data_IF_159392994569
#
_entry.id   IF_159392994569
#
_cell.length_a   1.000
_cell.length_b   1.000
_cell.length_c   1.000
_cell.angle_alpha   90.00
_cell.angle_beta   90.00
_cell.angle_gamma   90.00
#
_symmetry.space_group_name_H-M   'P 1'
#
loop_
_entity.id
_entity.type
_entity.pdbx_description
1 polymer ?
#
# COMPACT_ATOMS: atom_id res chain seq x y z
N UNK A 1 26.44 19.19 -23.18
CA UNK A 1 26.47 17.98 -22.60
C UNK A 1 26.65 18.24 -20.80
N UNK A 2 25.07 18.68 -20.63
CA UNK A 2 24.84 19.32 -19.13
C UNK A 2 25.01 18.02 -18.32
N UNK A 3 26.00 17.78 -17.58
CA UNK A 3 25.97 16.70 -16.53
C UNK A 3 24.88 16.97 -15.64
N UNK A 4 23.21 16.00 -15.73
CA UNK A 4 22.52 16.71 -14.19
C UNK A 4 23.44 16.05 -13.68
N UNK A 5 23.45 16.80 -12.13
CA UNK A 5 24.34 16.37 -11.27
C UNK A 5 22.79 15.86 -10.28
N UNK A 6 23.01 14.26 -10.43
CA UNK A 6 21.61 13.55 -9.66
C UNK A 6 21.98 14.12 -8.16
N UNK A 7 20.62 14.89 -7.51
CA UNK A 7 20.71 15.19 -6.00
C UNK A 7 21.42 13.62 -5.43
N UNK A 8 22.40 13.81 -4.95
CA UNK A 8 22.49 12.62 -3.52
C UNK A 8 21.24 11.95 -2.83
N UNK A 9 21.06 10.76 -2.80
CA UNK A 9 19.72 10.25 -2.20
C UNK A 9 20.31 10.26 -0.16
N UNK A 10 21.20 10.66 0.16
CA UNK A 10 21.76 10.71 1.49
C UNK A 10 22.75 11.76 1.05
N UNK A 11 22.44 12.77 2.57
CA UNK A 11 23.64 13.67 3.01
C UNK A 11 24.22 13.42 3.92
N UNK A 12 25.87 13.93 4.07
CA UNK A 12 26.57 13.92 5.35
C UNK A 12 25.80 14.43 6.89
N UNK A 13 25.78 13.85 7.62
CA UNK A 13 24.53 14.35 8.83
C UNK A 13 23.22 13.83 8.68
N UNK A 14 22.64 13.30 7.64
CA UNK A 14 21.41 12.34 7.61
C UNK A 14 21.46 11.22 8.45
N UNK A 15 20.40 11.31 9.76
CA UNK A 15 20.17 9.78 10.11
C UNK A 15 19.15 8.46 9.39
N UNK A 16 19.71 7.41 9.14
CA UNK A 16 19.54 6.58 8.61
C UNK A 16 19.32 4.71 9.28
N UNK A 17 18.46 4.17 8.92
CA UNK A 17 18.01 3.17 9.56
C UNK A 17 18.58 1.76 8.34
N UNK A 18 19.03 1.04 8.71
CA UNK A 18 19.48 0.26 7.39
C UNK A 18 18.76 -0.88 7.67
N UNK A 19 19.22 -2.06 6.60
CA UNK A 19 18.00 -3.43 6.41
C UNK A 19 18.79 -4.49 8.09
N UNK A 20 19.77 -3.81 8.77
CA UNK A 20 19.87 -4.35 10.25
C UNK A 20 18.96 -3.64 11.44
N UNK A 21 18.35 -2.88 10.98
CA UNK A 21 17.56 -2.31 12.06
C UNK A 21 18.55 -0.77 12.78
N UNK A 22 19.42 -0.79 12.40
CA UNK A 22 20.18 0.01 13.14
C UNK A 22 20.63 1.44 12.65
N UNK A 23 20.07 2.30 13.42
CA UNK A 23 20.04 3.89 13.31
C UNK A 23 21.90 4.34 13.20
N UNK A 24 21.96 4.98 12.02
CA UNK A 24 23.20 5.91 11.91
C UNK A 24 23.26 6.45 11.25
N UNK A 25 24.37 7.18 11.54
CA UNK A 25 25.29 8.07 10.91
C UNK A 25 25.87 8.75 9.05
N UNK A 26 24.97 9.55 8.41
CA UNK A 26 25.74 9.26 6.72
C UNK A 26 26.75 10.14 7.30
N UNK A 27 28.05 10.07 6.14
CA UNK A 27 28.83 10.18 5.63
C UNK A 27 29.20 11.22 4.88
N UNK A 28 28.48 10.18 3.96
CA UNK A 28 28.50 10.59 2.16
C UNK A 28 27.74 9.28 1.53
N UNK A 29 27.73 9.29 0.08
CA UNK A 29 27.75 8.75 -0.62
C UNK A 29 28.98 8.14 -1.59
N UNK A 30 28.94 6.61 -1.28
CA UNK A 30 30.34 6.10 -2.19
C UNK A 30 30.32 6.44 -3.01
N UNK A 31 31.68 6.53 -3.90
CA UNK A 31 31.60 6.71 -5.45
C UNK A 31 30.99 5.73 -6.35
N UNK A 32 30.12 6.30 -7.22
CA UNK A 32 29.44 4.94 -8.02
C UNK A 32 30.04 4.79 -9.24
N UNK A 33 30.04 3.28 -8.95
CA UNK A 33 30.65 2.39 -9.99
C UNK A 33 30.02 2.07 -10.92
N UNK A 34 30.19 1.98 -12.28
CA UNK A 34 29.29 1.02 -12.86
C UNK A 34 28.52 -0.41 -13.38
N UNK A 35 27.57 -0.74 -12.80
CA UNK A 35 27.01 -1.38 -12.73
C UNK A 35 26.60 -2.25 -11.24
N UNK A 36 27.04 -0.99 -10.14
CA UNK A 36 27.24 -1.46 -8.99
C UNK A 36 25.79 -0.70 -8.12
N UNK A 37 24.94 -0.98 -7.24
CA UNK A 37 24.10 -0.19 -6.34
C UNK A 37 24.61 0.93 -6.20
N UNK A 38 24.03 2.03 -5.63
CA UNK A 38 24.58 2.89 -4.86
C UNK A 38 24.88 3.07 -3.53
N UNK A 39 25.87 3.15 -2.70
CA UNK A 39 25.79 2.91 -1.30
C UNK A 39 25.98 4.25 -0.75
N UNK A 40 26.04 4.33 0.32
CA UNK A 40 26.23 5.15 1.82
C UNK A 40 27.17 4.55 2.42
N UNK A 41 27.87 6.01 2.79
CA UNK A 41 28.94 5.38 4.00
C UNK A 41 28.45 6.21 4.95
N UNK A 42 28.51 5.02 6.15
CA UNK A 42 28.11 5.36 7.55
C UNK A 42 29.56 5.82 8.33
N UNK A 43 29.26 6.43 10.07
CA UNK A 43 29.86 7.03 10.54
C UNK A 43 31.65 6.34 11.14
N UNK A 44 30.71 4.79 11.10
CA UNK A 44 32.19 4.35 11.39
C UNK A 44 33.55 3.97 9.29
N UNK A 45 32.72 4.18 8.71
CA UNK A 45 32.98 4.30 7.85
C UNK A 45 32.66 2.90 6.52
N UNK A 46 31.81 2.25 7.16
CA UNK A 46 31.08 1.18 6.28
C UNK A 46 30.28 1.54 5.37
N UNK A 47 30.43 1.03 4.24
CA UNK A 47 29.44 1.07 3.04
C UNK A 47 27.90 0.37 3.44
N UNK A 48 26.89 0.50 3.11
CA UNK A 48 25.62 0.26 3.05
C UNK A 48 24.87 0.60 1.47
N UNK A 49 23.97 -0.83 0.98
CA UNK A 49 23.18 -0.43 -0.03
C UNK A 49 21.99 0.74 0.18
N UNK A 50 22.63 1.47 -0.80
CA UNK A 50 21.69 3.20 -0.08
C UNK A 50 19.82 2.63 -0.79
N UNK A 51 19.71 1.94 -1.41
CA UNK A 51 18.17 1.13 -1.22
C UNK A 51 17.61 0.51 -0.10
N UNK A 52 18.61 0.10 0.70
CA UNK A 52 18.42 -0.58 1.70
C UNK A 52 18.30 0.07 2.91
N UNK A 53 18.59 1.16 3.19
CA UNK A 53 18.62 2.34 4.05
C UNK A 53 17.53 2.92 4.08
N UNK A 54 17.11 3.20 5.57
CA UNK A 54 15.52 4.56 5.00
C UNK A 54 16.30 6.08 5.48
N UNK A 55 15.72 6.83 5.62
CA UNK A 55 16.08 8.10 6.13
C UNK A 55 15.60 7.97 7.53
N UNK A 56 16.13 8.71 8.84
CA UNK A 56 15.74 8.74 10.01
C UNK A 56 15.74 9.89 10.86
N UNK A 57 15.76 11.11 10.21
CA UNK A 57 16.11 12.61 10.72
C UNK A 57 14.63 12.53 11.54
N UNK A 58 14.75 14.10 12.23
CA UNK A 58 13.59 14.28 12.96
C UNK A 58 12.28 14.31 12.29
N UNK A 59 12.83 15.13 10.88
CA UNK A 59 11.22 15.02 10.59
C UNK A 59 10.69 13.64 9.67
N UNK A 60 11.53 12.91 9.57
CA UNK A 60 11.01 11.19 9.22
C UNK A 60 10.32 11.00 10.92
N UNK A 61 11.22 10.92 11.33
CA UNK A 61 10.39 10.42 12.81
C UNK A 61 9.59 11.48 13.32
N UNK A 62 8.93 12.45 13.05
CA UNK A 62 7.80 13.22 13.27
C UNK A 62 7.06 12.86 12.52
N UNK A 63 7.58 12.31 11.04
CA UNK A 63 6.21 12.33 10.43
C UNK A 63 5.48 10.48 10.30
N UNK A 64 6.37 9.89 11.17
CA UNK A 64 5.97 8.13 11.47
C UNK A 64 5.46 8.72 12.63
N UNK A 65 5.70 9.41 13.46
CA UNK A 65 4.58 9.42 14.79
C UNK A 65 3.28 10.00 14.20
N UNK A 66 2.75 10.94 13.48
CA UNK A 66 1.98 11.32 13.13
C UNK A 66 1.38 10.42 12.05
N UNK A 67 1.63 9.43 11.78
CA UNK A 67 1.17 8.24 10.53
C UNK A 67 0.93 7.03 11.87
N UNK A 68 1.66 6.86 12.50
CA UNK A 68 1.22 5.93 13.73
C UNK A 68 0.23 6.60 14.40
N UNK A 69 -0.10 7.60 14.87
CA UNK A 69 -1.32 8.67 15.96
C UNK A 69 -2.73 8.26 14.90
N UNK A 70 -2.27 8.65 13.61
CA UNK A 70 -4.24 8.39 12.70
C UNK A 70 -4.19 7.38 12.16
N UNK A 71 -3.30 6.54 12.20
CA UNK A 71 -2.95 5.16 11.77
C UNK A 71 -4.19 4.27 12.90
N UNK A 72 -3.36 4.36 13.64
CA UNK A 72 -4.26 4.22 15.43
C UNK A 72 -5.38 4.35 15.80
N UNK A 73 -5.61 5.93 15.59
CA UNK A 73 -7.25 6.50 15.69
C UNK A 73 -8.04 5.43 14.60
N UNK A 74 -7.97 5.51 13.42
CA UNK A 74 -8.74 4.90 12.20
C UNK A 74 -9.16 3.21 13.04
N UNK A 75 -7.76 2.63 12.86
CA UNK A 75 -8.27 1.12 13.60
C UNK A 75 -9.17 1.01 15.10
N UNK A 76 -9.09 2.10 15.88
CA UNK A 76 -9.89 2.26 17.19
C UNK A 76 -11.33 2.51 16.90
N UNK A 77 -11.40 3.52 15.63
CA UNK A 77 -12.83 4.11 15.28
C UNK A 77 -14.14 3.31 14.24
N UNK A 78 -13.23 2.30 14.02
CA UNK A 78 -13.87 1.11 13.00
C UNK A 78 -12.97 -0.31 13.04
N UNK A 79 -13.48 -1.07 13.99
CA UNK A 79 -13.02 -2.26 14.35
C UNK A 79 -13.57 -3.30 13.72
N UNK A 80 -13.34 -3.49 12.36
CA UNK A 80 -14.02 -4.35 11.65
C UNK A 80 -12.62 -4.96 10.84
N UNK A 81 -12.72 -6.08 11.42
CA UNK A 81 -11.29 -6.92 10.75
C UNK A 81 -11.73 -7.27 8.92
N UNK A 82 -13.11 -7.25 8.83
CA UNK A 82 -13.16 -7.97 7.35
C UNK A 82 -13.26 -6.15 6.37
N UNK A 83 -13.60 -5.40 7.02
CA UNK A 83 -13.22 -3.80 6.48
C UNK A 83 -11.56 -3.76 5.76
N UNK A 84 -11.40 -3.70 4.35
CA UNK A 84 -10.27 -3.29 3.51
C UNK A 84 -9.66 -2.21 4.23
N UNK A 85 -10.35 -1.19 4.79
CA UNK A 85 -10.47 -0.20 5.23
C UNK A 85 -9.35 0.01 6.46
N UNK A 86 -9.89 -1.02 7.56
CA UNK A 86 -9.19 -1.05 8.74
C UNK A 86 -8.36 -1.89 8.28
N UNK A 87 -7.87 -2.73 7.72
CA UNK A 87 -6.50 -3.28 7.41
C UNK A 87 -5.87 -2.54 6.46
N UNK A 88 -5.90 -1.89 5.75
CA UNK A 88 -4.84 -0.61 5.01
C UNK A 88 -4.30 -0.02 6.51
N UNK A 89 -4.95 0.47 7.43
CA UNK A 89 -5.30 1.46 8.71
C UNK A 89 -3.92 0.52 9.69
N UNK A 90 -4.38 -0.99 9.70
CA UNK A 90 -3.29 -1.50 11.11
C UNK A 90 -2.30 -1.93 10.06
N UNK A 91 -1.90 -1.81 8.67
CA UNK A 91 -0.54 -1.83 7.99
C UNK A 91 0.09 -0.96 8.48
N UNK A 92 -0.43 0.34 8.06
CA UNK A 92 0.51 1.88 7.86
C UNK A 92 0.46 2.12 9.51
N UNK A 93 -0.28 1.17 10.53
CA UNK A 93 0.36 1.68 11.95
C UNK A 93 1.67 0.65 12.14
N UNK A 94 1.64 -0.88 11.62
CA UNK A 94 2.44 -1.36 12.15
C UNK A 94 3.99 -1.36 11.23
N UNK A 95 3.41 -0.95 10.09
CA UNK A 95 4.86 -0.31 9.33
C UNK A 95 5.78 1.01 9.85
N UNK A 96 4.68 1.89 10.25
CA UNK A 96 5.13 3.23 11.38
C UNK A 96 5.48 3.11 12.70
N UNK A 97 5.27 2.27 13.27
CA UNK A 97 5.62 1.20 14.68
C UNK A 97 6.80 0.41 14.35
N UNK A 98 7.04 0.15 13.74
CA UNK A 98 8.11 -1.06 12.91
C UNK A 98 9.56 0.09 13.18
N UNK A 99 9.24 0.98 12.24
CA UNK A 99 10.12 2.03 11.78
C UNK A 99 10.18 3.01 12.70
N UNK A 100 9.85 2.84 13.83
CA UNK A 100 9.96 4.19 15.13
C UNK A 100 10.79 3.48 16.33
N UNK A 101 10.04 1.69 15.96
CA UNK A 101 11.24 0.91 17.40
C UNK A 101 12.89 1.10 16.40
N UNK A 102 12.82 0.77 14.98
CA UNK A 102 13.90 0.73 14.56
C UNK A 102 15.09 2.55 14.70
N UNK A 103 13.66 3.20 14.41
CA UNK A 103 14.97 4.45 14.12
C UNK A 103 14.93 5.11 15.29
N UNK A 104 14.40 4.89 16.64
CA UNK A 104 14.32 6.11 17.57
C UNK A 104 14.78 4.63 18.73
N UNK A 105 16.24 4.91 18.56
CA UNK A 105 17.31 4.43 19.29
C UNK A 105 17.97 5.17 20.26
N UNK A 106 17.31 6.13 20.75
CA UNK A 106 17.71 6.98 22.45
C UNK A 106 17.64 6.23 23.31
N UNK A 107 18.18 5.89 24.18
CA UNK A 107 18.19 5.21 25.28
C UNK A 107 16.96 5.69 26.34
N UNK A 108 16.76 7.22 26.55
CA UNK A 108 16.40 8.05 27.14
C UNK A 108 14.87 7.76 26.58
N UNK A 109 14.27 7.43 25.49
CA UNK A 109 12.61 7.55 25.13
C UNK A 109 12.25 6.08 25.41
N UNK A 110 13.08 5.08 24.96
CA UNK A 110 13.23 3.48 25.55
C UNK A 110 13.17 3.13 26.73
N UNK A 111 13.68 4.13 27.43
CA UNK A 111 13.69 4.16 28.91
C UNK A 111 12.45 4.72 29.58
N UNK A 112 11.74 5.38 28.85
CA UNK A 112 10.51 6.00 28.96
C UNK A 112 9.37 5.32 28.86
N UNK A 113 9.64 4.74 27.90
CA UNK A 113 8.35 3.41 27.17
C UNK A 113 8.10 2.10 28.15
N UNK A 114 9.52 1.80 28.43
CA UNK A 114 9.84 1.08 29.27
C UNK A 114 9.23 1.18 30.66
N UNK A 115 9.50 2.35 31.03
CA UNK A 115 8.83 3.16 32.17
C UNK A 115 7.35 3.68 32.22
N UNK A 116 6.47 3.09 31.68
CA UNK A 116 5.13 3.65 30.92
C UNK A 116 5.13 5.44 31.40
N UNK A 117 5.97 6.23 31.12
CA UNK A 117 6.14 7.78 31.64
C UNK A 117 5.74 8.22 30.68
N UNK A 118 5.90 7.93 29.20
CA UNK A 118 5.29 8.55 27.88
C UNK A 118 3.74 9.13 28.26
N UNK A 119 3.42 9.93 28.19
CA UNK A 119 1.64 10.05 28.73
C UNK A 119 1.30 10.60 27.15
N UNK A 120 0.67 9.32 27.15
CA UNK A 120 -0.59 8.93 26.23
C UNK A 120 -2.03 7.94 26.78
N UNK A 121 -1.52 7.53 27.76
CA UNK A 121 -1.92 6.70 28.94
C UNK A 121 -3.35 7.87 29.94
N UNK A 122 -4.03 8.57 29.08
CA UNK A 122 -5.11 8.94 29.89
C UNK A 122 -6.30 7.62 29.63
N UNK A 123 -7.13 7.92 31.12
CA UNK A 123 -7.98 6.91 31.15
C UNK A 123 -8.81 6.45 30.25
N UNK A 124 -8.67 4.67 30.59
CA UNK A 124 -9.39 4.08 29.87
C UNK A 124 -10.98 4.01 29.96
N UNK A 125 -11.84 4.57 31.73
CA UNK A 125 -12.55 4.63 31.99
C UNK A 125 -13.55 6.03 31.82
N UNK A 126 -12.88 7.16 31.31
CA UNK A 126 -13.21 7.86 31.05
C UNK A 126 -13.78 8.30 29.37
N UNK A 127 -13.08 7.00 28.50
CA UNK A 127 -14.33 7.09 27.06
C UNK A 127 -14.75 6.44 27.00
N UNK A 128 -15.72 5.78 27.77
CA UNK A 128 -16.50 4.70 27.63
C UNK A 128 -18.18 5.57 27.84
N UNK A 129 -18.16 6.46 28.12
CA UNK A 129 -18.91 7.74 28.42
C UNK A 129 -19.72 8.48 27.11
N UNK A 130 -19.20 8.04 25.59
CA UNK A 130 -19.73 9.01 24.68
C UNK A 130 -19.89 7.70 23.10
N UNK A 131 -20.52 6.71 23.72
CA UNK A 131 -21.23 6.22 22.42
C UNK A 131 -22.71 6.96 22.53
N UNK A 132 -23.04 7.86 21.95
CA UNK A 132 -24.17 7.89 21.22
C UNK A 132 -24.29 7.42 19.83
N UNK A 133 -25.92 6.63 19.53
CA UNK A 133 -25.88 5.84 18.65
C UNK A 133 -26.48 6.61 17.61
N UNK A 134 -25.73 6.37 15.94
CA UNK A 134 -26.95 6.95 14.84
C UNK A 134 -26.87 6.20 13.86
N UNK A 135 -25.94 4.81 13.75
CA UNK A 135 -25.27 4.19 12.23
C UNK A 135 -26.52 3.85 11.78
N UNK A 136 -27.70 3.83 12.72
CA UNK A 136 -28.89 2.46 12.07
C UNK A 136 -29.72 3.52 11.86
N UNK A 137 -29.82 4.71 11.64
CA UNK A 137 -31.14 5.18 10.98
C UNK A 137 -31.01 5.08 9.21
N UNK A 138 -31.89 4.15 8.30
CA UNK A 138 -31.70 4.22 6.69
C UNK A 138 -31.93 5.85 6.24
N UNK A 139 -31.07 6.16 5.58
CA UNK A 139 -30.94 7.95 5.03
C UNK A 139 -32.48 7.68 4.01
N UNK A 140 -32.59 9.40 3.89
CA UNK A 140 -33.16 9.49 2.69
C UNK A 140 -32.81 9.03 1.66
N UNK A 141 -33.46 8.29 0.89
CA UNK A 141 -33.04 7.91 -0.73
C UNK A 141 -32.35 8.65 -1.52
N UNK A 142 -32.72 10.06 -1.95
CA UNK A 142 -32.13 10.86 -2.89
C UNK A 142 -30.50 11.42 -1.75
N UNK A 143 -30.01 11.19 -0.67
CA UNK A 143 -28.79 11.56 -0.18
C UNK A 143 -28.21 10.17 -0.76
N UNK A 144 -28.45 8.54 -0.29
CA UNK A 144 -28.05 7.94 -0.72
C UNK A 144 -27.53 7.39 -2.10
N UNK A 145 -28.25 7.76 -3.10
CA UNK A 145 -28.05 7.99 -4.73
C UNK A 145 -26.95 9.21 -4.82
N UNK A 146 -27.11 10.47 -4.02
CA UNK A 146 -26.40 11.24 -4.74
C UNK A 146 -24.72 10.85 -3.77
N UNK A 147 -24.75 9.90 -2.50
CA UNK A 147 -23.43 9.62 -2.14
C UNK A 147 -22.85 8.98 -2.60
N UNK A 148 -23.75 7.63 -3.79
CA UNK A 148 -23.22 6.58 -4.13
C UNK A 148 -22.68 6.96 -5.83
N UNK A 149 -23.58 8.23 -6.21
CA UNK A 149 -22.97 8.85 -7.46
C UNK A 149 -21.27 9.59 -7.07
N UNK A 150 -21.40 10.04 -6.33
CA UNK A 150 -19.67 10.77 -6.25
C UNK A 150 -19.01 9.78 -5.88
N UNK A 151 -19.04 8.64 -4.51
CA UNK A 151 -18.39 7.30 -4.96
C UNK A 151 -17.59 6.69 -6.37
N UNK A 152 -19.02 6.54 -7.25
CA UNK A 152 -18.54 5.83 -8.79
C UNK A 152 -18.26 6.89 -9.53
N UNK A 153 -18.34 7.88 -9.19
CA UNK A 153 -17.39 9.13 -10.18
C UNK A 153 -15.89 9.20 -9.31
N UNK A 154 -15.79 9.21 -7.84
CA UNK A 154 -14.43 8.93 -7.79
C UNK A 154 -13.45 8.07 -7.64
N UNK A 155 -14.01 6.77 -7.90
CA UNK A 155 -13.04 5.49 -8.18
C UNK A 155 -12.96 5.28 -9.27
N UNK A 156 -14.15 5.53 -10.44
CA UNK A 156 -13.94 5.63 -11.76
C UNK A 156 -12.88 6.56 -12.49
N UNK A 157 -13.01 7.83 -12.02
CA UNK A 157 -11.84 8.54 -12.44
C UNK A 157 -10.65 8.33 -12.17
N UNK A 158 -10.25 7.70 -11.10
CA UNK A 158 -8.97 7.30 -10.58
C UNK A 158 -8.39 5.81 -11.17
N UNK A 159 -9.15 4.94 -11.10
CA UNK A 159 -9.22 3.67 -12.10
C UNK A 159 -9.08 3.70 -13.34
N UNK A 160 -9.87 4.53 -14.11
CA UNK A 160 -9.35 5.17 -15.41
C UNK A 160 -8.03 5.56 -15.68
N UNK A 161 -7.78 6.14 -15.01
CA UNK A 161 -6.64 7.27 -15.12
C UNK A 161 -5.25 6.53 -14.56
N UNK A 162 -5.48 5.22 -13.46
CA UNK A 162 -4.09 4.61 -13.13
C UNK A 162 -4.55 3.14 -12.66
N UNK A 163 -4.71 2.93 -13.62
CA UNK A 163 -4.98 0.87 -13.12
C UNK A 163 -3.90 0.10 -11.88
N UNK A 164 -3.29 1.03 -11.69
CA UNK A 164 -2.67 0.20 -10.07
C UNK A 164 -3.16 0.82 -9.10
N UNK A 165 -4.31 1.74 -8.92
CA UNK A 165 -4.71 2.35 -7.85
C UNK A 165 -5.54 1.62 -7.18
N UNK A 166 -5.11 1.17 -6.01
CA UNK A 166 -5.98 0.55 -5.04
C UNK A 166 -5.99 0.38 -3.84
N UNK A 167 -6.58 0.06 -2.61
CA UNK A 167 -6.55 0.37 -1.04
C UNK A 167 -7.38 1.52 -0.73
N UNK A 168 -8.76 2.12 -1.80
CA UNK A 168 -9.08 3.27 -1.74
C UNK A 168 -10.01 3.55 0.12
N UNK A 169 -9.67 4.71 0.65
CA UNK A 169 -10.18 4.86 2.36
C UNK A 169 -10.80 6.40 1.77
N UNK A 170 -11.83 6.31 2.35
CA UNK A 170 -12.84 7.67 2.63
C UNK A 170 -11.88 8.50 3.55
N UNK A 171 -12.47 10.11 3.06
CA UNK A 171 -11.56 11.00 3.59
C UNK A 171 -13.32 11.84 3.98
N UNK A 172 -13.55 11.75 5.60
CA UNK A 172 -14.89 11.96 6.02
C UNK A 172 -14.68 13.22 7.48
N UNK A 173 -14.75 14.03 7.18
CA UNK A 173 -14.59 14.99 8.18
C UNK A 173 -15.39 14.41 9.53
N UNK A 174 -14.88 14.93 10.57
CA UNK A 174 -16.06 14.27 11.75
C UNK A 174 -17.16 15.18 11.87
N UNK A 175 -18.36 13.89 11.86
CA UNK A 175 -19.96 14.55 11.84
C UNK A 175 -20.47 14.88 10.60
N UNK A 176 -19.69 14.62 9.67
CA UNK A 176 -20.08 14.57 8.03
C UNK A 176 -20.81 13.20 7.89
N UNK A 177 -22.08 12.99 7.02
CA UNK A 177 -22.93 12.23 6.96
C UNK A 177 -22.09 10.94 5.74
N UNK A 178 -21.55 12.12 5.14
CA UNK A 178 -20.78 11.46 3.53
C UNK A 178 -19.10 11.61 3.56
N UNK A 179 -18.30 10.75 3.09
CA UNK A 179 -17.09 10.94 2.72
C UNK A 179 -17.10 12.60 1.67
N UNK A 180 -16.61 13.03 1.91
CA UNK A 180 -16.14 14.46 0.91
C UNK A 180 -14.76 13.69 -0.28
N UNK A 181 -13.87 13.34 0.22
CA UNK A 181 -12.91 12.55 -1.29
C UNK A 181 -12.23 11.18 -0.74
N UNK A 182 -11.84 10.71 -1.33
CA UNK A 182 -11.07 9.08 -1.03
C UNK A 182 -9.18 9.34 -1.56
N UNK A 183 -8.79 8.46 -0.56
CA UNK A 183 -7.67 8.38 -0.60
C UNK A 183 -7.14 7.17 -1.43
N UNK A 184 -6.13 6.92 -2.00
CA UNK A 184 -5.82 5.75 -2.51
C UNK A 184 -4.28 5.27 -2.61
N UNK A 185 -3.79 4.30 -3.02
CA UNK A 185 -2.70 3.44 -3.21
C UNK A 185 -2.33 3.40 -4.64
N UNK A 186 -0.79 3.85 -5.01
CA UNK A 186 -0.29 3.35 -6.28
C UNK A 186 1.50 2.79 -5.66
N UNK A 187 1.70 1.98 -6.35
CA UNK A 187 3.04 1.44 -6.10
C UNK A 187 2.46 0.26 -5.18
N UNK A 188 3.89 -0.42 -4.65
CA UNK A 188 4.39 -1.30 -3.46
C UNK A 188 5.46 -1.27 -2.69
N UNK A 189 5.31 -1.15 -1.38
CA UNK A 189 6.41 -1.04 -0.70
C UNK A 189 6.96 0.14 -0.47
N UNK A 190 8.55 0.37 -0.45
CA UNK A 190 9.19 1.45 -0.09
C UNK A 190 8.76 2.26 -1.29
N UNK A 191 8.01 1.93 -2.43
CA UNK A 191 7.97 2.72 -3.62
C UNK A 191 6.01 3.28 -3.27
N UNK A 192 5.69 2.55 -2.52
CA UNK A 192 3.71 3.18 -1.99
C UNK A 192 3.95 5.06 -2.51
N UNK A 193 2.62 5.31 -2.79
CA UNK A 193 2.40 6.64 -2.82
C UNK A 193 1.04 6.64 -2.93
N UNK A 194 0.85 7.72 -2.51
CA UNK A 194 -0.60 8.35 -2.08
C UNK A 194 -1.29 9.39 -3.02
N UNK A 195 -2.22 8.67 -3.53
CA UNK A 195 -3.16 9.99 -4.22
C UNK A 195 -4.36 10.37 -3.38
N UNK A 196 -5.10 11.29 -4.07
CA UNK A 196 -6.44 11.64 -3.29
C UNK A 196 -7.43 11.72 -4.36
N UNK A 197 -8.99 11.87 -4.83
CA UNK A 197 -9.66 12.38 -5.40
C UNK A 197 -10.72 12.88 -4.60
N UNK A 198 -11.30 13.79 -4.58
CA UNK A 198 -12.49 14.39 -4.12
C UNK A 198 -13.84 13.89 -4.68
N UNK A 199 -14.76 14.01 -3.72
CA UNK A 199 -15.92 12.95 -4.07
C UNK A 199 -16.91 13.58 -5.20
N UNK A 200 -17.25 15.19 -5.44
CA UNK A 200 -18.23 15.86 -6.04
C UNK A 200 -17.59 16.63 -7.40
N UNK A 201 -16.13 16.74 -7.66
CA UNK A 201 -15.50 17.30 -8.44
C UNK A 201 -15.10 16.68 -9.34
N UNK A 202 -14.47 15.02 -8.89
CA UNK A 202 -13.48 14.12 -9.43
C UNK A 202 -12.00 14.92 -9.28
N UNK A 203 -11.73 15.88 -8.93
CA UNK A 203 -10.39 16.77 -8.66
C UNK A 203 -9.26 15.66 -7.88
N UNK A 204 -8.43 15.53 -9.03
CA UNK A 204 -7.02 14.20 -8.08
C UNK A 204 -5.99 15.23 -7.52
N UNK A 205 -5.02 15.12 -7.60
CA UNK A 205 -3.81 15.04 -7.28
C UNK A 205 -2.68 14.96 -8.32
N UNK A 206 -1.83 16.18 -9.28
CA UNK A 206 -1.27 15.88 -10.48
C UNK A 206 0.25 14.70 -10.11
N UNK A 207 0.36 15.17 -8.58
CA UNK A 207 1.53 13.92 -7.98
C UNK A 207 1.09 13.18 -7.11
N UNK A 208 1.14 12.03 -6.68
CA UNK A 208 0.76 10.98 -5.61
C UNK A 208 1.91 11.60 -4.28
N UNK A 209 1.45 11.94 -3.12
CA UNK A 209 2.52 11.88 -1.94
C UNK A 209 3.13 10.78 -1.18
N UNK A 210 3.69 10.97 -0.85
CA UNK A 210 4.78 9.44 0.22
C UNK A 210 4.26 9.13 1.43
N UNK A 211 2.85 9.95 1.71
CA UNK A 211 1.99 9.55 2.68
C UNK A 211 0.89 9.73 2.75
N UNK A 212 0.00 8.99 3.37
CA UNK A 212 -1.59 8.48 2.59
C UNK A 212 -2.29 10.29 4.13
N UNK A 213 -1.67 10.59 4.88
CA UNK A 213 -1.92 11.14 5.86
C UNK A 213 -2.09 13.55 5.11
N UNK A 214 -1.04 12.66 4.33
CA UNK A 214 -0.51 13.84 3.93
C UNK A 214 -1.63 14.03 2.47
N UNK A 215 -2.10 12.87 1.62
CA UNK A 215 -3.49 13.19 0.70
C UNK A 215 -4.83 13.19 1.21
N UNK A 216 -4.60 12.89 2.39
CA UNK A 216 -5.73 13.22 3.13
C UNK A 216 -6.27 14.61 3.69
N UNK A 217 -5.01 15.60 4.18
CA UNK A 217 -5.25 16.89 4.49
C UNK A 217 -5.19 17.47 3.09
N UNK A 218 -4.74 17.31 1.78
CA UNK A 218 -4.74 17.83 0.74
C UNK A 218 -5.88 17.91 -0.10
N UNK A 219 -6.79 16.19 0.54
CA UNK A 219 -8.14 16.21 -0.02
C UNK A 219 -8.97 17.15 0.31
N UNK A 220 -9.02 16.73 2.15
CA UNK A 220 -9.77 18.12 2.84
C UNK A 220 -9.82 19.61 2.41
N UNK A 221 -8.65 19.77 2.48
CA UNK A 221 -8.04 21.21 1.67
C UNK A 221 -9.13 21.67 0.34
N UNK A 222 -8.56 20.46 -0.72
CA UNK A 222 -9.28 20.22 -1.95
C UNK A 222 -10.83 20.44 -2.17
N UNK A 223 -11.50 19.95 -1.29
CA UNK A 223 -12.83 19.73 -1.20
C UNK A 223 -13.26 21.16 -1.09
N UNK A 224 -13.19 21.73 0.33
CA UNK A 224 -13.83 23.14 0.54
C UNK A 224 -12.99 24.52 -0.44
N UNK A 225 -12.78 23.44 -1.68
CA UNK A 225 -12.44 24.72 -2.53
C UNK A 225 -12.74 25.04 -4.18
N UNK A 226 -14.17 23.74 -4.28
CA UNK A 226 -14.03 23.67 -5.47
C UNK A 226 -15.91 23.13 -5.48
N UNK A 227 -16.87 23.56 -6.22
CA UNK A 227 -17.80 23.45 -6.19
C UNK A 227 -18.81 22.86 -7.63
N UNK A 228 -17.67 22.50 -8.23
CA UNK A 228 -18.00 22.00 -9.67
C UNK A 228 -18.01 20.65 -9.72
N UNK A 229 -19.23 20.26 -10.53
CA UNK A 229 -19.21 19.08 -10.66
C UNK A 229 -18.39 17.65 -11.83
N UNK A 230 -17.99 16.87 -11.50
CA UNK A 230 -16.87 16.52 -12.46
C UNK A 230 -17.70 15.91 -13.70
N UNK A 231 -16.70 16.12 -15.10
CA UNK A 231 -17.33 15.99 -16.38
C UNK A 231 -17.63 14.15 -16.23
N UNK A 232 -17.35 13.41 -15.50
CA UNK A 232 -17.62 11.85 -15.57
C UNK A 232 -19.18 11.65 -14.65
N UNK A 233 -19.71 12.53 -13.98
CA UNK A 233 -20.72 12.81 -13.00
C UNK A 233 -21.67 12.12 -14.12
N UNK A 234 -21.87 12.56 -15.78
CA UNK A 234 -22.70 12.63 -16.19
C UNK A 234 -22.67 10.87 -17.14
N UNK A 235 -21.65 10.24 -16.57
CA UNK A 235 -21.94 8.89 -17.05
C UNK A 235 -22.53 8.13 -15.59
N UNK A 236 -22.90 8.88 -15.12
CA UNK A 236 -23.61 7.90 -13.55
C UNK A 236 -25.17 8.79 -13.49
N UNK A 237 -25.47 9.63 -14.15
CA UNK A 237 -26.60 10.25 -13.93
C UNK A 237 -27.47 9.80 -13.79
N UNK A 238 -27.60 9.35 -15.03
CA UNK A 238 -28.91 8.66 -15.57
C UNK A 238 -29.16 6.70 -14.99
N UNK A 239 -28.05 6.44 -14.50
CA UNK A 239 -28.30 5.05 -13.70
C UNK A 239 -29.48 4.77 -12.95
N UNK A 240 -29.97 3.94 -12.92
CA UNK A 240 -31.15 3.56 -11.92
C UNK A 240 -30.16 3.82 -10.19
N UNK A 241 -30.93 3.33 -8.92
CA UNK A 241 -30.56 3.15 -7.65
C UNK A 241 -29.89 2.04 -7.74
N UNK A 242 -30.74 1.14 -8.53
CA UNK A 242 -29.77 -0.87 -8.16
C UNK A 242 -28.52 -0.65 -9.30
N UNK A 243 -28.86 -0.13 -10.58
CA UNK A 243 -27.78 0.04 -11.53
C UNK A 243 -26.76 0.53 -10.69
N UNK A 244 -26.90 2.08 -10.10
CA UNK A 244 -25.56 2.39 -9.18
C UNK A 244 -25.12 1.82 -8.70
N UNK A 245 -25.98 1.31 -7.21
CA UNK A 245 -25.75 0.28 -5.97
C UNK A 245 -24.64 -0.80 -6.99
N UNK A 246 -25.18 -1.77 -8.07
CA UNK A 246 -23.95 -2.25 -8.78
C UNK A 246 -22.86 -1.92 -9.42
N UNK A 247 -22.77 -0.80 -9.94
CA UNK A 247 -21.60 -0.07 -10.72
C UNK A 247 -20.92 0.42 -9.14
N UNK A 248 -21.27 0.72 -8.18
CA UNK A 248 -20.34 1.58 -7.00
C UNK A 248 -19.89 -0.67 -6.20
N UNK A 249 -20.70 -1.29 -6.33
CA UNK A 249 -20.29 -2.06 -5.60
C UNK A 249 -19.07 -3.02 -6.72
N UNK A 250 -19.33 -3.10 -8.21
CA UNK A 250 -17.90 -3.46 -8.58
C UNK A 250 -16.47 -2.62 -8.82
N UNK A 251 -16.85 -0.84 -8.54
CA UNK A 251 -15.73 -0.17 -8.20
C UNK A 251 -15.15 -0.61 -7.09
N UNK A 252 -15.79 -0.46 -6.34
CA UNK A 252 -15.20 -1.14 -4.69
C UNK A 252 -14.45 -2.20 -4.89
N UNK A 253 -15.01 -3.46 -5.51
CA UNK A 253 -14.17 -4.59 -5.69
C UNK A 253 -12.55 -4.34 -6.34
N UNK A 254 -13.29 -3.76 -7.62
CA UNK A 254 -11.91 -3.06 -8.48
C UNK A 254 -10.60 -2.87 -7.98
N UNK A 255 -11.48 -1.47 -6.83
CA UNK A 255 -10.39 -0.43 -5.57
C UNK A 255 -9.98 -1.64 -4.50
N UNK A 256 -10.26 -2.54 -4.35
CA UNK A 256 -9.54 -3.36 -3.13
C UNK A 256 -8.57 -4.62 -3.70
N UNK A 257 -8.64 -5.23 -4.76
CA UNK A 257 -7.54 -5.66 -5.84
C UNK A 257 -6.73 -4.46 -5.95
N UNK A 258 -5.07 -5.68 -5.48
CA UNK A 258 -3.82 -5.71 -6.34
C UNK A 258 -3.25 -6.44 -7.09
N UNK A 259 -2.68 -5.35 -8.13
CA UNK A 259 -1.77 -6.27 -9.06
C UNK A 259 -0.64 -6.53 -8.86
N UNK A 260 -0.96 -8.27 -9.35
CA UNK A 260 0.46 -9.19 -9.05
C UNK A 260 0.90 -9.38 -8.21
N UNK A 261 -0.08 -9.14 -6.83
CA UNK A 261 0.46 -9.70 -5.49
C UNK A 261 -1.24 -10.11 -4.68
N UNK A 262 -0.97 -9.95 -3.25
CA UNK A 262 -2.54 -10.06 -2.67
C UNK A 262 -2.37 -8.54 -1.62
N UNK A 263 -3.09 -8.03 -1.34
CA UNK A 263 -3.50 -6.76 -0.82
C UNK A 263 -2.89 -6.46 0.84
N UNK A 264 -2.61 -8.04 1.45
CA UNK A 264 -1.93 -7.98 2.48
C UNK A 264 0.07 -7.90 2.33
N UNK A 265 0.33 -7.95 0.66
CA UNK A 265 1.49 -8.50 0.93
C UNK A 265 2.28 -7.50 -0.25
N UNK A 266 0.91 -5.97 -0.79
CA UNK A 266 1.64 -4.91 -0.98
C UNK A 266 2.88 -4.32 -0.12
N UNK A 267 3.27 -4.33 0.97
CA UNK A 267 4.46 -3.38 1.95
C UNK A 267 5.67 -4.84 1.66
N UNK A 268 5.61 -5.72 1.39
CA UNK A 268 6.98 -6.44 1.53
C UNK A 268 7.64 -6.01 0.24
N UNK A 269 9.02 -5.54 0.65
CA UNK A 269 10.28 -5.39 -0.46
C UNK A 269 10.74 -6.08 -1.44
N UNK A 270 10.14 -7.39 -1.40
CA UNK A 270 10.76 -8.39 -1.67
C UNK A 270 9.93 -8.98 -2.77
N UNK A 271 8.68 -8.95 -2.77
CA UNK A 271 7.20 -8.98 -3.64
C UNK A 271 7.37 -7.58 -5.05
N UNK A 272 7.78 -6.19 -4.19
CA UNK A 272 8.03 -5.26 -5.01
C UNK A 272 8.85 -5.37 -5.92
N UNK A 273 10.15 -5.94 -5.46
CA UNK A 273 11.32 -5.62 -6.25
C UNK A 273 10.92 -6.70 -7.11
N UNK A 274 10.58 -8.18 -7.16
CA UNK A 274 10.31 -9.03 -7.91
C UNK A 274 9.05 -8.69 -9.25
N UNK A 275 8.18 -8.05 -8.41
CA UNK A 275 6.96 -7.09 -9.64
C UNK A 275 7.97 -6.71 -10.68
N UNK A 276 8.87 -5.38 -10.36
CA UNK A 276 9.83 -4.62 -11.06
C UNK A 276 10.42 -5.78 -12.05
N UNK A 277 10.96 -6.64 -11.50
CA UNK A 277 11.65 -7.85 -12.28
C UNK A 277 10.85 -8.65 -13.37
N UNK A 278 9.75 -8.14 -13.05
CA UNK A 278 8.51 -9.20 -13.73
C UNK A 278 7.33 -8.36 -14.47
N UNK A 279 8.15 -6.70 -14.72
CA UNK A 279 6.96 -5.78 -15.07
C UNK A 279 6.37 -5.53 -16.40
N UNK A 280 7.11 -6.57 -17.17
CA UNK A 280 6.51 -7.14 -18.53
C UNK A 280 5.68 -8.40 -18.80
N UNK A 281 5.24 -8.94 -17.52
CA UNK A 281 4.42 -9.86 -17.72
C UNK A 281 3.32 -9.18 -17.41
N UNK A 282 1.99 -10.06 -17.67
CA UNK A 282 0.41 -10.09 -17.39
C UNK A 282 -0.05 -10.36 -16.37
N UNK A 283 0.30 -9.38 -15.09
CA UNK A 283 -0.01 -9.46 -13.55
C UNK A 283 -1.91 -9.66 -13.48
N UNK A 284 -1.91 -10.70 -12.60
CA UNK A 284 -3.56 -10.44 -12.26
C UNK A 284 -3.77 -9.62 -11.06
N UNK A 285 -5.31 -9.57 -11.37
CA UNK A 285 -5.85 -8.77 -9.94
C UNK A 285 -6.26 -9.50 -8.87
N UNK A 286 -5.78 -9.21 -7.66
CA UNK A 286 -6.18 -10.64 -6.89
C UNK A 286 -6.89 -9.50 -5.91
N UNK A 287 -7.94 -10.64 -5.33
CA UNK A 287 -8.81 -10.28 -4.10
C UNK A 287 -7.63 -10.39 -2.79
N UNK A 288 -8.94 -9.81 -2.08
CA UNK A 288 -8.80 -10.19 -0.58
C UNK A 288 -9.35 -11.92 0.02
N UNK A 289 -8.29 -12.53 0.05
CA UNK A 289 -8.51 -13.64 0.26
C UNK A 289 -8.70 -14.64 -0.29
N UNK A 290 -8.17 -14.07 -1.64
CA UNK A 290 -7.75 -15.25 -2.33
C UNK A 290 -7.13 -16.32 -2.32
N UNK A 291 -7.09 -17.63 -2.44
CA UNK A 291 -6.58 -18.63 -2.40
C UNK A 291 -6.46 -19.43 -4.00
N UNK A 292 -4.89 -19.65 -4.45
CA UNK A 292 -4.81 -20.31 -5.80
C UNK A 292 -4.86 -21.98 -5.55
N UNK A 293 -5.00 -22.24 -4.24
CA UNK A 293 -4.59 -23.85 -4.03
C UNK A 293 -6.04 -23.76 -3.61
N UNK A 294 -7.15 -23.15 -3.64
CA UNK A 294 -8.62 -23.71 -3.48
C UNK A 294 -9.53 -24.14 -4.83
N UNK A 295 -10.32 -25.29 -4.14
CA UNK A 295 -10.79 -26.16 -4.83
C UNK A 295 -11.85 -24.97 -5.27
N UNK A 296 -12.78 -25.48 -6.77
CA UNK A 296 -13.33 -24.99 -7.67
C UNK A 296 -14.73 -24.60 -6.88
N UNK A 297 -15.07 -23.57 -6.35
CA UNK A 297 -16.59 -23.53 -5.61
C UNK A 297 -16.58 -22.79 -4.51
N UNK A 298 -14.51 -23.24 -3.86
CA UNK A 298 -14.70 -22.84 -2.66
C UNK A 298 -14.89 -21.13 -2.37
N UNK A 299 -14.98 -20.35 -0.92
CA UNK A 299 -15.15 -19.07 -1.07
C UNK A 299 -14.37 -19.04 -1.22
N UNK A 300 -13.15 -18.83 -0.96
CA UNK A 300 -11.83 -18.61 -1.33
C UNK A 300 -11.02 -18.91 -2.89
N UNK A 301 -11.74 -19.48 -3.86
CA UNK A 301 -11.41 -19.48 -5.30
C UNK A 301 -12.52 -18.61 -6.07
N UNK A 302 -11.58 -17.62 -6.37
CA UNK A 302 -12.05 -16.58 -7.16
C UNK A 302 -11.52 -16.86 -9.03
N UNK A 303 -12.54 -17.31 -10.07
CA UNK A 303 -12.15 -17.23 -11.15
C UNK A 303 -11.36 -16.00 -11.94
N UNK A 304 -11.96 -14.83 -11.86
CA UNK A 304 -11.36 -13.62 -12.30
C UNK A 304 -9.91 -13.90 -12.04
N UNK A 305 -9.88 -14.16 -11.23
CA UNK A 305 -7.66 -14.47 -11.06
C UNK A 305 -7.21 -14.93 -12.14
N UNK A 306 -6.51 -14.33 -13.40
CA UNK A 306 -6.02 -14.97 -14.06
C UNK A 306 -4.97 -13.93 -14.51
N UNK A 307 -3.27 -14.39 -14.89
CA UNK A 307 -2.15 -13.63 -14.79
C UNK A 307 -1.14 -14.05 -13.99
N UNK A 308 0.03 -13.27 -13.27
CA UNK A 308 1.26 -13.93 -12.78
C UNK A 308 0.79 -13.39 -11.52
N UNK A 309 0.79 -13.91 -10.21
CA UNK A 309 1.32 -13.59 -8.72
C UNK A 309 2.42 -13.77 -8.41
N UNK A 310 2.73 -12.88 -6.87
CA UNK A 310 3.47 -12.95 -6.23
C UNK A 310 3.55 -12.61 -5.02
N UNK A 311 3.73 -13.47 -3.96
CA UNK A 311 4.04 -14.05 -2.89
C UNK A 311 5.24 -14.00 -2.17
N UNK A 312 5.23 -13.26 -0.76
CA UNK A 312 6.25 -13.22 -0.02
C UNK A 312 6.33 -14.57 0.75
N UNK A 313 7.79 -15.06 1.16
CA UNK A 313 7.99 -16.81 1.55
C UNK A 313 9.08 -16.80 2.98
N UNK A 314 9.13 -15.50 3.18
CA UNK A 314 10.08 -14.87 4.29
C UNK A 314 11.32 -15.23 4.13
N UNK A 315 12.72 -14.73 5.04
CA UNK A 315 13.80 -15.07 4.98
C UNK A 315 13.93 -14.47 3.37
N UNK A 316 13.68 -12.86 3.07
CA UNK A 316 13.65 -12.47 1.82
C UNK A 316 12.90 -13.19 0.61
N UNK A 317 12.59 -14.53 0.77
CA UNK A 317 12.69 -15.14 -0.44
C UNK A 317 10.62 -14.85 -1.15
N UNK A 318 10.44 -15.33 -2.20
CA UNK A 318 9.10 -14.74 -2.93
C UNK A 318 8.89 -15.96 -3.58
N UNK A 319 7.71 -16.04 -3.99
CA UNK A 319 7.12 -17.48 -4.53
C UNK A 319 6.47 -16.32 -5.41
N UNK A 320 6.83 -17.07 -7.33
CA UNK A 320 5.52 -16.31 -8.27
C UNK A 320 5.04 -17.53 -8.87
N UNK A 321 4.09 -17.62 -9.70
CA UNK A 321 3.35 -18.34 -10.48
C UNK A 321 2.25 -17.90 -11.03
N UNK A 322 2.04 -18.57 -12.03
CA UNK A 322 1.00 -18.19 -12.98
C UNK A 322 -0.64 -18.58 -12.28
N UNK A 323 -1.51 -17.82 -12.48
CA UNK A 323 -2.85 -18.51 -12.25
C UNK A 323 -4.21 -18.24 -13.37
N UNK A 324 -5.01 -19.07 -13.67
CA UNK A 324 -5.99 -18.69 -14.63
C UNK A 324 -6.68 -19.24 -14.07
N UNK A 325 -8.08 -19.00 -14.13
CA UNK A 325 -9.54 -19.04 -13.80
C UNK A 325 -9.26 -19.43 -12.18
N UNK A 326 -8.49 -18.42 -11.72
CA UNK A 326 -8.08 -18.53 -10.25
C UNK A 326 -7.06 -19.92 -9.59
N UNK A 327 -6.67 -20.65 -10.24
CA UNK A 327 -5.74 -21.67 -10.18
C UNK A 327 -4.60 -21.51 -10.72
N UNK A 328 -3.39 -21.79 -9.83
CA UNK A 328 -2.15 -22.11 -9.86
C UNK A 328 -1.73 -23.38 -10.80
N UNK A 329 -2.31 -24.43 -11.03
CA UNK A 329 -2.28 -25.42 -12.05
C UNK A 329 -3.42 -25.73 -12.94
N UNK A 330 -3.18 -26.53 -13.66
CA UNK A 330 -4.42 -26.85 -14.70
C UNK A 330 -5.09 -27.78 -13.77
N UNK A 331 -6.25 -28.37 -14.48
CA UNK A 331 -7.53 -28.48 -14.40
C UNK A 331 -7.15 -30.44 -13.82
N UNK A 332 -5.68 -30.77 -14.33
CA UNK A 332 -5.68 -32.50 -14.04
C UNK A 332 -4.09 -32.27 -13.39
N UNK A 333 -4.14 -31.07 -12.80
CA UNK A 333 -3.13 -30.71 -11.93
C UNK A 333 -1.32 -30.27 -11.86
N UNK A 334 -1.57 -30.49 -13.28
CA UNK A 334 0.18 -30.07 -13.90
C UNK A 334 0.32 -28.61 -13.77
N UNK A 335 1.82 -27.90 -13.57
CA UNK A 335 2.16 -26.69 -13.92
C UNK A 335 2.29 -26.39 -15.02
N UNK A 336 1.94 -24.83 -15.04
CA UNK A 336 1.74 -24.03 -16.04
C UNK A 336 3.90 -24.02 -16.82
N UNK A 337 4.31 -25.00 -17.13
CA UNK A 337 5.64 -24.98 -17.43
C UNK A 337 5.58 -24.29 -18.01
N UNK A 338 5.33 -23.85 -19.33
CA UNK A 338 6.16 -22.86 -20.51
C UNK A 338 6.17 -21.76 -19.63
N UNK A 339 5.39 -20.55 -18.85
CA UNK A 339 5.23 -19.42 -17.94
C UNK A 339 6.15 -19.69 -16.91
N UNK A 340 6.32 -20.92 -16.05
CA UNK A 340 7.07 -20.89 -15.00
C UNK A 340 8.28 -21.53 -15.67
N UNK A 341 8.78 -21.77 -16.92
CA UNK A 341 10.23 -21.70 -17.74
C UNK A 341 10.40 -20.10 -17.52
N UNK A 342 9.85 -19.21 -18.58
CA UNK A 342 10.01 -17.71 -18.45
C UNK A 342 10.30 -16.90 -17.33
N UNK A 343 9.36 -17.02 -16.09
CA UNK A 343 9.73 -16.57 -14.99
C UNK A 343 10.75 -16.93 -14.33
N UNK A 344 11.26 -18.16 -14.02
CA UNK A 344 12.62 -18.54 -13.96
C UNK A 344 13.77 -17.94 -14.67
N UNK A 345 13.63 -17.68 -15.82
CA UNK A 345 14.47 -17.37 -16.56
C UNK A 345 14.62 -15.28 -16.48
N UNK A 346 13.67 -15.10 -16.21
CA UNK A 346 13.52 -13.72 -16.11
C UNK A 346 13.92 -13.35 -14.39
N UNK A 347 13.91 -13.96 -13.22
CA UNK A 347 14.51 -14.16 -12.14
C UNK A 347 16.25 -13.96 -12.10
N UNK A 348 17.01 -15.15 -13.27
CA UNK A 348 18.01 -15.73 -13.30
C UNK A 348 18.39 -14.29 -14.41
N UNK A 349 17.89 -13.88 -15.10
CA UNK A 349 18.45 -12.54 -15.82
C UNK A 349 18.61 -11.57 -15.27
N UNK A 350 17.68 -11.18 -14.30
CA UNK A 350 17.90 -10.11 -13.22
C UNK A 350 19.15 -9.98 -11.50
N UNK A 351 19.61 -11.28 -11.80
CA UNK A 351 20.09 -11.67 -11.14
C UNK A 351 19.90 -12.02 -9.75
N UNK A 352 18.67 -12.63 -9.54
CA UNK A 352 18.14 -13.69 -8.40
C UNK A 352 18.62 -15.08 -8.68
N UNK A 353 18.70 -15.67 -7.44
CA UNK A 353 18.83 -16.77 -7.12
C UNK A 353 17.38 -17.86 -7.07
N UNK A 354 17.39 -18.54 -7.32
CA UNK A 354 15.75 -19.35 -8.13
C UNK A 354 16.43 -20.72 -7.25
N UNK A 355 15.40 -20.87 -6.30
CA UNK A 355 15.60 -22.01 -5.61
C UNK A 355 14.77 -23.60 -6.29
N UNK A 356 15.50 -24.58 -6.58
CA UNK A 356 15.62 -25.95 -6.72
C UNK A 356 14.41 -26.79 -6.35
N UNK A 357 13.89 -27.23 -7.39
CA UNK A 357 12.83 -28.52 -7.10
C UNK A 357 11.07 -27.53 -7.05
N UNK A 358 10.81 -26.27 -6.83
CA UNK A 358 9.68 -25.91 -7.15
C UNK A 358 9.07 -26.52 -8.82
N UNK A 359 8.04 -27.43 -8.55
CA UNK A 359 7.19 -27.64 -10.00
C UNK A 359 6.05 -26.71 -10.69
N UNK A 360 5.24 -26.30 -9.23
CA UNK A 360 4.45 -25.53 -9.38
C UNK A 360 4.36 -24.23 -9.69
N UNK A 361 5.63 -24.02 -8.83
CA UNK A 361 5.68 -22.17 -8.34
C UNK A 361 7.18 -22.19 -8.73
N UNK A 362 7.74 -20.87 -8.95
CA UNK A 362 8.88 -20.25 -8.91
C UNK A 362 9.66 -19.36 -7.28
N UNK A 363 10.16 -20.29 -6.67
CA UNK A 363 10.73 -19.56 -5.70
C UNK A 363 11.47 -19.07 -6.11
N UNK A 364 12.03 -17.64 -5.80
CA UNK A 364 13.14 -17.06 -5.89
C UNK A 364 13.62 -16.06 -4.79
N UNK A 365 14.79 -15.60 -4.41
CA UNK A 365 15.37 -14.35 -3.22
C UNK A 365 16.73 -13.78 -3.85
N UNK A 366 16.55 -12.18 -3.68
CA UNK A 366 17.70 -11.56 -4.08
C UNK A 366 18.94 -12.13 -3.22
N UNK A 367 20.40 -12.59 -3.98
CA UNK A 367 21.51 -12.42 -2.64
C UNK A 367 21.65 -11.08 -2.22
N UNK A 368 21.83 -11.87 -0.80
CA UNK A 368 22.67 -10.45 0.03
C UNK A 368 24.09 -10.28 -0.35
N UNK A 369 23.79 -9.23 -1.24
CA UNK A 369 25.55 -8.82 -1.65
C UNK A 369 26.30 -8.48 -0.60
#
# INVERSE_FOLDING_TARGET
MSNETTTPAFQDGDRVVCADGVARTVRGMAPQLPGEPAHVVVEDGTEWIAANCRRANPEDLAAARTISHHAGIRVRQDPDPASPQWCAALADLTAAMDYLKAAETDGTILAAIASGAASAARDVAEITARHEAGADTPLPADQEEAALREEAVAHFTVLAADGNAHAFQRVQPHGASFPVAWTYRTGYGSAARYGWVTARSGRRNEAPVEYRWQAERAALEAAVLTDEPSPVAGAFATMSLDDLREAVDRLRDRAARTRGTRPQDVFDDGVRAALEVLAACHFAEVSRGFNPAAEVGAKDHDPSVTGLVVEPRGNGHVTAYWVQEGRYVQADGRPWMHQLRDLRRKFQDAGWEVVPGGRRVVTAYRPTV
#
